data_IF_850823035041
#
_entry.id   IF_850823035041
#
_cell.length_a   1.000
_cell.length_b   1.000
_cell.length_c   1.000
_cell.angle_alpha   90.00
_cell.angle_beta   90.00
_cell.angle_gamma   90.00
#
_symmetry.space_group_name_H-M   'P 1'
#
loop_
_entity.id
_entity.type
_entity.pdbx_description
1 polymer ?
#
# COMPACT_ATOMS: atom_id res chain seq x y z
N UNK A 1 21.39 -4.88 20.52
CA UNK A 1 21.55 -4.20 19.48
C UNK A 1 21.39 -5.25 18.07
N UNK A 2 20.47 -4.94 17.33
CA UNK A 2 20.71 -5.96 15.99
C UNK A 2 21.44 -5.99 15.35
N UNK A 3 22.20 -6.45 15.31
CA UNK A 3 23.70 -6.94 14.74
C UNK A 3 23.92 -7.55 13.81
N UNK A 4 24.09 -6.97 12.06
CA UNK A 4 23.95 -7.96 11.00
C UNK A 4 23.63 -6.81 9.61
N UNK A 5 24.38 -7.65 8.80
CA UNK A 5 23.65 -7.29 7.05
C UNK A 5 22.80 -7.94 6.81
N UNK A 6 22.24 -9.20 7.43
CA UNK A 6 21.08 -9.61 6.93
C UNK A 6 20.47 -11.04 8.02
N UNK A 7 19.45 -10.88 8.15
CA UNK A 7 18.76 -11.86 9.41
C UNK A 7 17.52 -13.03 8.27
N UNK A 8 17.46 -14.08 9.23
CA UNK A 8 16.39 -15.10 8.56
C UNK A 8 15.52 -15.40 9.52
N UNK A 9 14.52 -15.47 9.28
CA UNK A 9 13.48 -16.51 10.12
C UNK A 9 12.99 -16.21 11.52
N UNK A 10 13.55 -14.74 11.61
CA UNK A 10 13.81 -13.70 13.40
C UNK A 10 12.28 -13.24 13.59
N UNK A 11 11.81 -13.30 14.78
CA UNK A 11 10.84 -12.64 15.31
C UNK A 11 11.45 -11.15 16.38
N UNK A 12 11.08 -10.10 15.57
CA UNK A 12 11.43 -8.79 15.98
C UNK A 12 9.89 -8.48 16.86
N UNK A 13 10.28 -8.31 18.00
CA UNK A 13 8.59 -8.07 18.95
C UNK A 13 8.72 -6.69 20.07
N UNK A 14 7.32 -5.69 19.90
CA UNK A 14 8.20 -4.55 20.72
C UNK A 14 9.13 -3.92 20.60
N UNK A 15 9.98 -3.36 19.39
CA UNK A 15 11.10 -2.82 19.34
C UNK A 15 10.71 -1.75 18.89
N UNK A 16 11.21 -0.28 19.24
CA UNK A 16 11.42 0.99 19.00
C UNK A 16 12.63 0.85 17.77
N UNK A 17 12.65 1.34 16.66
CA UNK A 17 13.66 1.29 15.75
C UNK A 17 13.52 2.74 15.20
N UNK A 18 13.36 3.80 15.79
CA UNK A 18 13.16 5.59 16.08
C UNK A 18 14.95 5.93 15.84
N UNK A 19 15.40 5.05 16.87
CA UNK A 19 17.19 5.97 17.23
C UNK A 19 18.04 4.55 16.04
N UNK A 20 17.62 4.01 15.68
CA UNK A 20 18.31 2.62 14.64
C UNK A 20 18.23 2.93 13.74
N UNK A 21 20.04 2.99 12.91
CA UNK A 21 20.90 3.64 11.81
C UNK A 21 20.78 2.09 11.08
N UNK A 22 19.44 2.20 10.13
CA UNK A 22 19.79 0.77 9.29
C UNK A 22 20.72 1.03 7.97
N UNK A 23 22.04 0.31 7.84
CA UNK A 23 22.92 0.04 6.87
C UNK A 23 22.51 -1.12 5.95
N UNK A 24 22.22 -0.78 5.16
CA UNK A 24 21.99 -1.93 4.26
C UNK A 24 21.98 -3.36 4.80
N UNK A 25 20.53 -3.34 5.29
CA UNK A 25 20.47 -4.69 5.83
C UNK A 25 19.31 -5.32 4.98
N UNK A 26 19.41 -6.62 5.10
CA UNK A 26 18.41 -8.02 4.91
C UNK A 26 17.65 -8.49 5.14
N UNK A 27 15.97 -8.62 5.64
CA UNK A 27 15.61 -9.63 6.44
C UNK A 27 14.67 -10.38 5.36
N UNK A 28 14.59 -11.62 5.91
CA UNK A 28 14.09 -12.53 4.92
C UNK A 28 13.51 -13.25 5.78
N UNK A 29 12.25 -13.87 5.33
CA UNK A 29 11.35 -14.60 6.07
C UNK A 29 11.22 -14.32 7.66
N UNK A 30 11.95 -13.21 8.03
CA UNK A 30 11.49 -12.34 9.32
C UNK A 30 10.05 -11.54 9.83
N UNK A 31 9.42 -11.74 11.20
CA UNK A 31 8.04 -11.15 11.29
C UNK A 31 8.56 -9.95 12.47
N UNK A 32 8.11 -9.00 12.10
CA UNK A 32 8.54 -7.67 13.18
C UNK A 32 6.84 -7.94 13.36
N UNK A 33 6.59 -7.17 15.17
CA UNK A 33 5.43 -7.34 15.63
C UNK A 33 5.51 -6.07 16.76
N UNK A 34 4.59 -5.36 16.60
CA UNK A 34 4.01 -3.88 17.44
C UNK A 34 5.65 -3.08 17.19
N UNK A 35 6.29 -3.08 16.20
CA UNK A 35 7.86 -2.28 16.30
C UNK A 35 7.30 -1.08 15.57
N UNK A 36 8.22 -0.10 16.18
CA UNK A 36 8.21 1.30 15.72
C UNK A 36 9.14 1.75 14.45
N UNK A 37 8.73 1.92 13.48
CA UNK A 37 9.56 2.61 12.41
C UNK A 37 9.16 3.81 11.91
N UNK A 38 8.61 4.32 13.08
CA UNK A 38 8.09 6.16 12.65
C UNK A 38 9.17 6.87 12.40
N UNK A 39 9.15 7.73 11.06
CA UNK A 39 10.05 8.86 10.41
C UNK A 39 11.48 7.94 10.19
N UNK A 40 11.59 6.50 10.76
CA UNK A 40 12.64 5.94 10.43
C UNK A 40 13.18 5.97 8.84
N UNK A 41 14.66 6.03 8.36
CA UNK A 41 15.24 6.01 7.37
C UNK A 41 15.58 4.56 6.81
N UNK A 42 14.77 3.74 6.11
CA UNK A 42 14.92 2.41 5.27
C UNK A 42 15.48 2.65 4.72
N UNK A 43 16.14 3.48 4.19
CA UNK A 43 16.76 3.54 2.44
C UNK A 43 17.67 2.58 2.46
N UNK A 44 17.56 1.50 1.41
CA UNK A 44 18.13 0.56 0.53
C UNK A 44 18.20 -0.88 1.97
N UNK A 45 17.41 -0.62 2.61
CA UNK A 45 16.91 -1.66 2.91
C UNK A 45 16.08 -2.91 2.38
N UNK A 46 15.95 -4.09 2.53
CA UNK A 46 15.61 -5.40 1.85
C UNK A 46 14.53 -6.12 2.67
N UNK A 47 13.56 -6.21 2.84
CA UNK A 47 12.71 -7.05 3.28
C UNK A 47 11.75 -7.55 2.09
N UNK A 48 12.26 -9.16 2.64
CA UNK A 48 11.91 -10.95 1.36
C UNK A 48 11.62 -11.78 2.59
N UNK A 49 9.77 -11.82 2.03
CA UNK A 49 8.68 -13.04 2.68
C UNK A 49 8.78 -12.51 3.70
N UNK A 50 8.66 -11.00 4.51
CA UNK A 50 8.55 -10.70 5.84
C UNK A 50 7.25 -10.24 6.13
N UNK A 51 6.60 -10.42 7.10
CA UNK A 51 5.60 -9.66 7.69
C UNK A 51 5.47 -9.10 8.82
N UNK A 52 4.86 -7.70 8.98
CA UNK A 52 4.53 -6.49 9.95
C UNK A 52 3.39 -6.43 10.09
N UNK A 53 3.18 -6.91 11.78
CA UNK A 53 1.65 -6.82 12.55
C UNK A 53 1.66 -5.71 13.73
N UNK A 54 0.99 -4.68 13.53
CA UNK A 54 0.80 -4.07 14.35
C UNK A 54 2.08 -2.39 14.09
N UNK A 55 2.54 -2.33 13.27
CA UNK A 55 3.51 -1.91 13.28
C UNK A 55 3.46 -0.49 12.80
N UNK A 56 4.47 0.99 13.15
CA UNK A 56 3.94 1.81 12.74
C UNK A 56 5.50 2.22 11.97
N UNK A 57 4.90 2.55 10.84
CA UNK A 57 5.56 3.08 9.64
C UNK A 57 5.20 4.76 8.51
N UNK A 58 4.62 5.39 9.58
CA UNK A 58 4.04 6.31 9.71
C UNK A 58 5.26 7.52 9.05
N UNK A 59 5.29 8.39 7.70
CA UNK A 59 6.29 9.01 7.46
C UNK A 59 8.13 8.53 7.29
N UNK A 60 7.92 7.18 7.17
CA UNK A 60 9.24 6.80 7.30
C UNK A 60 10.03 7.00 5.43
N UNK A 61 11.30 6.76 5.43
CA UNK A 61 12.04 7.10 4.34
C UNK A 61 12.41 5.53 3.53
N UNK A 62 11.63 5.79 2.56
CA UNK A 62 11.74 4.43 1.93
C UNK A 62 12.60 4.37 0.92
N UNK A 63 13.36 5.43 0.62
CA UNK A 63 14.15 6.02 -0.65
C UNK A 63 14.76 4.04 -1.08
N UNK A 64 14.49 3.73 -2.36
CA UNK A 64 15.32 2.30 -2.65
C UNK A 64 15.15 1.17 -1.93
N UNK A 65 14.52 1.01 -0.67
CA UNK A 65 13.93 0.25 -0.08
C UNK A 65 13.03 -0.79 -1.11
N UNK A 66 13.58 -2.36 -0.92
CA UNK A 66 13.11 -3.37 -1.48
C UNK A 66 12.10 -4.13 -0.82
N UNK A 67 11.34 -4.37 -1.31
CA UNK A 67 9.66 -4.94 -0.56
C UNK A 67 9.46 -6.42 -1.53
N UNK A 68 9.76 -7.74 -1.45
CA UNK A 68 9.57 -8.14 -2.32
C UNK A 68 8.27 -9.57 -1.64
N UNK A 69 7.14 -9.96 -1.39
CA UNK A 69 5.80 -10.49 -0.81
C UNK A 69 5.63 -10.41 0.26
N UNK A 70 6.20 -8.91 0.69
CA UNK A 70 5.84 -8.50 2.01
C UNK A 70 4.04 -8.35 2.53
N UNK A 71 3.81 -8.68 3.92
CA UNK A 71 2.42 -8.33 4.51
C UNK A 71 2.45 -7.40 5.29
N UNK A 72 1.71 -6.21 5.27
CA UNK A 72 1.00 -5.87 6.26
C UNK A 72 -0.23 -5.56 6.98
N UNK A 73 -0.36 -6.25 8.47
CA UNK A 73 -0.88 -6.37 8.88
C UNK A 73 -1.55 -5.49 10.00
N UNK A 74 -2.55 -4.47 10.21
CA UNK A 74 -2.93 -3.62 11.23
C UNK A 74 -2.02 -2.99 11.16
N UNK A 75 -1.29 -2.32 10.34
CA UNK A 75 -0.21 -1.41 10.45
C UNK A 75 -0.74 0.54 10.12
N UNK A 76 0.45 0.81 10.54
CA UNK A 76 -0.16 2.78 10.33
C UNK A 76 1.17 2.90 9.38
N UNK A 77 0.89 3.31 8.03
CA UNK A 77 1.58 3.57 7.14
C UNK A 77 1.33 4.83 5.94
N UNK A 78 1.26 5.88 7.11
CA UNK A 78 0.58 6.96 6.76
C UNK A 78 1.57 8.39 5.92
N UNK A 79 1.02 8.57 5.18
CA UNK A 79 2.26 9.12 4.02
C UNK A 79 3.61 8.67 3.46
N UNK A 80 3.33 7.31 3.04
CA UNK A 80 4.52 7.03 2.38
C UNK A 80 4.52 6.85 1.19
N UNK A 81 5.88 6.90 0.70
CA UNK A 81 6.08 7.46 -0.71
C UNK A 81 6.55 6.04 -1.29
N UNK A 82 5.70 4.76 -1.64
CA UNK A 82 5.94 3.60 -2.09
C UNK A 82 6.29 3.88 -3.62
N UNK A 83 6.28 5.00 -4.40
CA UNK A 83 7.04 5.33 -5.71
C UNK A 83 8.56 5.46 -5.45
N UNK A 84 8.83 5.46 -4.38
CA UNK A 84 10.33 5.55 -3.80
C UNK A 84 11.56 4.43 -3.98
N UNK A 85 9.93 3.52 -3.80
CA UNK A 85 11.12 2.45 -3.88
C UNK A 85 12.10 1.55 -4.79
N UNK A 86 11.99 0.76 -4.51
CA UNK A 86 13.22 -0.18 -5.49
C UNK A 86 12.05 -1.50 -6.32
N UNK A 87 11.45 -1.17 -7.22
CA UNK A 87 10.43 -1.37 -8.00
C UNK A 87 10.69 -3.03 -8.75
N UNK A 88 11.83 -3.54 -8.61
CA UNK A 88 12.52 -4.93 -8.93
C UNK A 88 11.75 -5.76 -7.76
N UNK A 89 10.32 -6.70 -8.50
CA UNK A 89 9.91 -7.53 -7.96
C UNK A 89 9.09 -7.30 -6.78
N UNK A 90 8.89 -5.96 -7.00
CA UNK A 90 7.84 -4.87 -5.74
C UNK A 90 6.73 -5.65 -5.73
N UNK A 91 5.94 -6.48 -4.26
CA UNK A 91 4.74 -6.60 -4.16
C UNK A 91 4.68 -6.84 -2.70
N UNK A 92 3.19 -6.41 -2.63
CA UNK A 92 2.61 -6.10 -1.09
C UNK A 92 1.06 -6.88 -0.64
N UNK A 93 1.12 -7.31 0.44
CA UNK A 93 -0.72 -7.15 0.75
C UNK A 93 -0.53 -6.39 2.13
N UNK A 94 -1.99 -5.73 2.06
CA UNK A 94 -2.36 -4.67 3.18
C UNK A 94 -3.60 -5.28 3.77
N UNK A 95 -3.91 -5.47 5.38
CA UNK A 95 -4.73 -5.94 5.96
C UNK A 95 -4.71 -5.03 6.91
N UNK A 96 -6.17 -4.57 7.22
CA UNK A 96 -6.54 -3.54 8.18
C UNK A 96 -5.53 -2.77 8.72
N UNK A 97 -4.80 -2.20 7.52
CA UNK A 97 -4.07 -0.92 7.55
C UNK A 97 -4.52 0.39 7.18
N UNK A 98 -3.81 1.62 7.91
CA UNK A 98 -3.76 2.82 7.21
C UNK A 98 -2.76 3.18 6.60
N UNK A 99 -3.20 3.69 5.26
CA UNK A 99 -2.34 4.56 4.06
C UNK A 99 -2.40 5.58 4.00
N UNK A 100 -3.35 6.13 4.46
CA UNK A 100 -3.53 7.58 4.04
C UNK A 100 -2.74 8.59 4.03
N UNK A 101 -2.56 9.27 2.98
CA UNK A 101 -1.65 10.52 2.02
C UNK A 101 -0.70 9.39 1.44
N UNK A 102 -0.18 8.18 0.94
CA UNK A 102 0.67 7.16 0.53
C UNK A 102 0.11 7.66 -0.95
N UNK A 103 1.54 7.36 -1.41
CA UNK A 103 2.01 7.37 -3.15
C UNK A 103 2.05 6.10 -3.59
N UNK A 104 1.47 5.40 -5.12
CA UNK A 104 1.80 4.65 -5.47
C UNK A 104 1.93 4.24 -7.24
N UNK A 105 2.29 6.08 -6.94
CA UNK A 105 2.66 6.87 -8.27
C UNK A 105 3.23 6.13 -9.23
N UNK A 106 3.03 5.65 -10.33
CA UNK A 106 2.88 4.56 -11.51
C UNK A 106 3.84 3.65 -11.28
N UNK A 107 3.71 2.66 -9.69
CA UNK A 107 4.00 1.73 -9.83
C UNK A 107 3.11 0.48 -10.63
N UNK A 108 3.32 -0.75 -10.91
CA UNK A 108 3.17 -1.82 -11.24
C UNK A 108 2.83 -2.77 -10.17
N UNK A 109 1.51 -2.40 -9.82
CA UNK A 109 1.13 -3.90 -8.85
C UNK A 109 0.08 -4.21 -8.80
N UNK A 110 0.34 -5.16 -9.94
CA UNK A 110 -0.55 -6.51 -10.12
C UNK A 110 -1.10 -7.58 -9.13
N UNK A 111 -2.07 -7.57 -8.90
CA UNK A 111 -2.94 -9.00 -8.07
C UNK A 111 -2.77 -8.23 -6.44
N UNK A 112 -2.91 -7.14 -6.39
CA UNK A 112 -2.05 -6.64 -4.61
C UNK A 112 -3.59 -7.05 -4.51
N UNK A 113 -3.57 -7.13 -2.48
CA UNK A 113 -4.95 -7.19 -1.89
C UNK A 113 -5.15 -6.14 -0.80
N UNK A 114 -5.70 -5.13 -1.14
CA UNK A 114 -6.38 -4.10 -0.08
C UNK A 114 -7.27 -4.38 0.70
N UNK A 115 -7.45 -5.18 2.29
CA UNK A 115 -8.44 -5.22 2.46
C UNK A 115 -8.76 -4.52 4.11
N UNK A 116 -9.72 -4.18 3.83
CA UNK A 116 -10.43 -3.34 5.16
C UNK A 116 -8.89 -2.13 5.59
N UNK A 117 -8.69 -1.63 4.53
CA UNK A 117 -7.76 -0.15 4.66
C UNK A 117 -8.25 1.14 4.40
N UNK A 118 -7.83 2.09 5.49
CA UNK A 118 -7.98 3.19 5.37
C UNK A 118 -7.18 3.83 3.90
N UNK A 119 -7.18 4.44 2.88
CA UNK A 119 -6.68 4.95 1.26
C UNK A 119 -7.16 5.97 1.56
N UNK A 120 -6.78 6.88 2.16
CA UNK A 120 -8.18 8.23 2.13
C UNK A 120 -6.65 9.38 1.44
N UNK A 121 -6.76 10.23 0.33
CA UNK A 121 -5.82 11.10 -0.36
C UNK A 121 -4.87 10.35 -0.80
N UNK A 122 -4.63 9.13 -1.04
CA UNK A 122 -3.68 8.10 -1.91
C UNK A 122 -3.88 8.34 -3.37
N UNK A 123 -2.55 8.64 -3.62
CA UNK A 123 -1.64 8.71 -5.15
C UNK A 123 -1.72 7.41 -5.60
N UNK A 124 -2.41 6.96 -6.78
CA UNK A 124 -2.45 6.07 -7.20
C UNK A 124 -2.31 6.14 -8.89
N UNK A 125 -2.24 7.37 -9.35
CA UNK A 125 -1.97 7.71 -10.45
C UNK A 125 -0.85 6.88 -11.35
N UNK A 126 -1.33 6.93 -12.48
CA UNK A 126 -0.17 6.62 -13.79
C UNK A 126 0.40 5.04 -13.22
N UNK A 127 -0.49 4.51 -12.37
CA UNK A 127 -0.36 3.11 -11.95
C UNK A 127 -0.73 1.81 -12.26
N UNK A 128 -0.55 0.63 -12.30
CA UNK A 128 -1.18 -0.46 -13.01
C UNK A 128 -1.44 -1.42 -11.79
N UNK A 129 -2.94 -1.59 -11.48
CA UNK A 129 -3.41 -2.55 -10.39
C UNK A 129 -4.03 -3.54 -10.89
N UNK A 130 -3.96 -4.21 -12.07
CA UNK A 130 -4.68 -4.94 -12.87
C UNK A 130 -4.95 -6.00 -12.16
N UNK A 131 -5.87 -6.62 -11.53
CA UNK A 131 -6.73 -7.14 -10.88
C UNK A 131 -6.38 -7.57 -9.50
N UNK A 132 -6.38 -6.03 -9.03
CA UNK A 132 -6.19 -5.95 -7.54
C UNK A 132 -7.37 -6.10 -6.88
N UNK A 133 -7.74 -6.24 -5.71
CA UNK A 133 -8.89 -6.47 -4.85
C UNK A 133 -8.52 -5.35 -3.53
N UNK A 134 -9.73 -4.19 -3.75
CA UNK A 134 -10.20 -3.32 -2.86
C UNK A 134 -10.91 -3.51 -1.74
N UNK A 135 -10.92 -4.69 -0.93
CA UNK A 135 -12.01 -5.41 -0.05
C UNK A 135 -12.51 -4.35 0.76
N UNK A 136 -13.57 -3.70 1.20
CA UNK A 136 -13.85 -2.92 2.70
C UNK A 136 -12.91 -1.75 2.79
N UNK A 137 -12.71 -1.24 1.61
CA UNK A 137 -11.66 0.09 1.39
C UNK A 137 -12.19 1.13 1.80
N UNK A 138 -11.80 2.09 2.59
CA UNK A 138 -11.97 3.70 2.43
C UNK A 138 -11.12 4.43 1.65
N UNK A 139 -11.76 4.62 0.29
CA UNK A 139 -10.90 5.24 -0.76
C UNK A 139 -11.68 6.90 -0.87
N UNK A 140 -11.66 7.69 0.40
CA UNK A 140 -12.00 8.81 0.31
C UNK A 140 -10.99 9.65 -0.68
N UNK A 141 -11.09 10.58 -1.21
CA UNK A 141 -10.27 11.52 -2.21
C UNK A 141 -8.97 10.80 -2.22
N UNK A 142 -9.02 9.34 -2.63
CA UNK A 142 -7.86 9.03 -3.81
C UNK A 142 -8.06 9.31 -4.98
N UNK A 143 -7.01 9.40 -5.69
CA UNK A 143 -6.69 9.84 -7.01
C UNK A 143 -6.29 9.10 -7.78
N UNK A 144 -6.78 8.94 -8.94
CA UNK A 144 -6.88 7.68 -10.12
C UNK A 144 -6.96 8.63 -11.32
N UNK A 145 -5.98 8.58 -11.61
CA UNK A 145 -5.18 9.48 -12.97
C UNK A 145 -4.70 8.28 -14.05
N UNK A 146 -5.59 8.04 -15.21
CA UNK A 146 -4.40 6.92 -15.84
C UNK A 146 -3.68 5.52 -15.27
N UNK A 147 -4.57 5.35 -14.62
CA UNK A 147 -4.54 4.40 -13.85
C UNK A 147 -5.15 2.81 -14.35
N UNK A 148 -4.30 1.96 -14.19
CA UNK A 148 -4.96 0.89 -15.51
C UNK A 148 -5.26 -0.27 -13.77
N UNK A 149 -6.92 -0.22 -14.24
CA UNK A 149 -7.92 -1.15 -13.23
C UNK A 149 -8.57 -2.04 -13.73
N UNK A 150 -8.15 -2.81 -14.68
CA UNK A 150 -8.89 -3.34 -15.09
C UNK A 150 -8.90 -4.97 -14.74
N UNK A 151 -10.00 -5.43 -14.38
CA UNK A 151 -10.84 -6.19 -13.33
C UNK A 151 -10.22 -6.53 -11.91
N UNK A 152 -10.05 -5.22 -11.63
CA UNK A 152 -10.13 -5.10 -10.36
C UNK A 152 -11.21 -5.32 -9.65
N UNK A 153 -11.42 -5.63 -8.24
CA UNK A 153 -12.74 -5.75 -7.38
C UNK A 153 -12.89 -4.70 -6.12
N UNK A 154 -13.77 -4.00 -6.83
CA UNK A 154 -14.03 -2.31 -5.81
C UNK A 154 -15.28 -2.78 -5.39
N UNK A 155 -16.14 -4.19 -5.26
CA UNK A 155 -17.59 -4.41 -4.35
C UNK A 155 -17.86 -3.75 -3.74
N UNK A 156 -16.87 -3.76 -2.59
CA UNK A 156 -17.08 -3.22 -1.03
C UNK A 156 -16.57 -2.22 -1.12
N UNK A 157 -15.73 -1.28 -1.53
CA UNK A 157 -15.18 -0.25 -2.00
C UNK A 157 -15.82 0.73 -1.44
N UNK A 158 -15.45 2.05 -0.71
CA UNK A 158 -16.29 3.09 -0.65
C UNK A 158 -15.46 4.31 -1.08
N UNK A 159 -16.95 5.93 -1.00
CA UNK A 159 -15.85 6.99 -1.44
C UNK A 159 -14.78 7.04 -2.42
N UNK A 160 -14.71 6.31 -2.83
CA UNK A 160 -14.18 5.95 -5.01
C UNK A 160 -14.11 7.00 -5.35
N UNK A 161 -13.29 8.19 -6.32
CA UNK A 161 -13.98 8.67 -7.13
C UNK A 161 -13.04 8.41 -8.50
N UNK A 162 -13.83 7.25 -9.37
CA UNK A 162 -12.62 7.02 -10.35
C UNK A 162 -13.26 7.25 -11.86
N UNK A 163 -13.13 8.40 -12.73
CA UNK A 163 -13.23 8.53 -13.90
C UNK A 163 -13.25 7.65 -14.91
N UNK A 164 -14.57 7.19 -15.24
CA UNK A 164 -14.67 5.81 -16.37
C UNK A 164 -13.35 6.24 -17.61
N UNK A 165 -13.70 7.11 -18.34
CA UNK A 165 -12.62 8.13 -19.28
C UNK A 165 -11.42 7.98 -19.07
N UNK A 166 -10.80 8.24 -18.04
CA UNK A 166 -9.43 8.82 -17.52
C UNK A 166 -8.64 7.81 -16.93
N UNK A 167 -9.47 6.05 -16.85
CA UNK A 167 -8.92 5.03 -16.45
C UNK A 167 -9.14 4.22 -16.95
N UNK A 168 -8.18 3.04 -16.74
CA UNK A 168 -8.57 1.72 -17.82
C UNK A 168 -9.53 0.88 -17.06
N UNK A 169 -10.82 1.16 -16.94
CA UNK A 169 -11.65 -0.15 -15.90
C UNK A 169 -12.37 -1.16 -16.49
N UNK A 170 -11.92 -1.71 -17.58
CA UNK A 170 -12.40 -2.83 -18.16
C UNK A 170 -12.44 -3.94 -17.87
N UNK A 171 -14.06 -4.50 -17.84
CA UNK A 171 -13.91 -5.70 -16.51
C UNK A 171 -13.67 -5.39 -14.87
N UNK A 172 -13.28 -4.28 -14.84
CA UNK A 172 -13.58 -3.90 -13.03
C UNK A 172 -15.00 -4.14 -12.27
N UNK A 173 -15.08 -4.56 -11.58
CA UNK A 173 -16.48 -5.34 -10.35
C UNK A 173 -16.29 -4.15 -9.72
N UNK A 174 -17.94 -3.71 -9.78
CA UNK A 174 -18.58 -2.89 -8.80
C UNK A 174 -19.56 -3.09 -7.92
N UNK A 175 -20.74 -3.15 -6.90
CA UNK A 175 -21.79 -3.00 -6.37
C UNK A 175 -22.56 -1.70 -7.07
N UNK A 176 -23.87 -2.15 -7.32
CA UNK A 176 -24.62 -1.14 -7.83
C UNK A 176 -24.85 -0.46 -6.77
N UNK A 177 -24.89 -0.40 -5.69
CA UNK A 177 -24.73 1.19 -4.39
C UNK A 177 -23.77 1.77 -4.57
N UNK A 178 -22.39 1.11 -4.97
CA UNK A 178 -21.05 2.22 -5.34
C UNK A 178 -20.92 2.96 -6.67
N UNK A 179 -21.73 2.47 -7.55
CA UNK A 179 -21.96 3.55 -9.02
C UNK A 179 -21.77 4.75 -8.79
N UNK A 180 -21.88 5.43 -8.26
CA UNK A 180 -22.05 7.21 -8.06
C UNK A 180 -20.66 7.00 -7.68
N UNK A 181 -19.88 6.82 -7.19
CA UNK A 181 -18.37 6.75 -6.96
C UNK A 181 -17.57 6.75 -8.72
N UNK A 182 -18.30 6.03 -9.82
CA UNK A 182 -18.48 6.35 -11.45
C UNK A 182 -18.74 7.45 -11.92
N UNK A 183 -19.75 8.17 -11.53
CA UNK A 183 -20.54 9.03 -11.58
C UNK A 183 -20.64 10.53 -11.41
N UNK A 184 -19.84 10.50 -10.32
CA UNK A 184 -19.25 11.68 -9.31
C UNK A 184 -18.86 13.44 -10.45
N UNK A 185 -17.85 12.30 -10.82
CA UNK A 185 -17.39 13.63 -12.11
C UNK A 185 -18.14 14.11 -13.26
N UNK A 186 -19.20 13.52 -13.45
CA UNK A 186 -20.50 13.98 -14.89
C UNK A 186 -20.80 15.26 -14.40
N UNK A 187 -21.09 15.78 -12.79
CA UNK A 187 -21.94 16.51 -12.20
C UNK A 187 -23.52 16.26 -12.39
N UNK A 188 -24.19 14.96 -11.91
CA UNK A 188 -25.10 14.57 -12.77
C UNK A 188 -25.69 14.30 -11.19
N UNK A 189 -26.86 14.53 -11.29
CA UNK A 189 -27.99 14.11 -10.12
C UNK A 189 -28.35 12.94 -9.66
N UNK A 190 -28.02 12.10 -8.75
CA UNK A 190 -28.52 10.49 -8.74
C UNK A 190 -29.61 11.02 -7.70
N UNK A 191 -31.03 10.01 -8.33
CA UNK A 191 -32.25 9.85 -7.47
C UNK A 191 -32.39 8.92 -6.93
#
# INVERSE_FOLDING_TARGET
MITGYYHEEEEFINIDFQETVFNKVEYEYCTFKNCNFNTVNLSAVSFLECEFLNCDFSNAILTNTQFNQVKFESCKLIGLQFDACNDFLLSFQFFQSTLDFSSFYKLKLKNTFFESCSLKEVDFSDSDFTASVFSNCDLQGAIFQNTVLQKCDFKSATNFNIHPTENQISKAIFASDNLNGLLQSFNIKIE
#
